data_IF_975483435936
#
_entry.id   IF_975483435936
#
_cell.length_a   1.000
_cell.length_b   1.000
_cell.length_c   1.000
_cell.angle_alpha   90.00
_cell.angle_beta   90.00
_cell.angle_gamma   90.00
#
_symmetry.space_group_name_H-M   'P 1'
#
loop_
_entity.id
_entity.type
_entity.pdbx_description
1 polymer ?
#
# COMPACT_ATOMS: atom_id res chain seq x y z
N UNK A 1 7.22 -24.12 -20.86
CA UNK A 1 6.02 -23.67 -19.70
C UNK A 1 6.76 -22.35 -19.32
N UNK A 2 5.61 -21.18 -19.88
CA UNK A 2 6.02 -19.84 -18.80
C UNK A 2 5.80 -19.55 -17.97
N UNK A 3 6.60 -19.77 -16.91
CA UNK A 3 6.68 -19.77 -15.38
C UNK A 3 6.37 -18.22 -15.21
N UNK A 4 4.64 -17.69 -14.95
CA UNK A 4 4.36 -16.34 -14.97
C UNK A 4 4.96 -16.40 -13.35
N UNK A 5 6.08 -15.45 -13.26
CA UNK A 5 6.83 -15.02 -11.77
C UNK A 5 5.56 -14.03 -11.37
N UNK A 6 4.67 -14.61 -10.45
CA UNK A 6 3.90 -13.97 -9.76
C UNK A 6 4.62 -12.76 -8.60
N UNK A 7 5.10 -11.71 -9.39
CA UNK A 7 5.49 -10.64 -8.33
C UNK A 7 4.47 -10.20 -7.79
N UNK A 8 4.72 -10.61 -6.38
CA UNK A 8 4.38 -9.81 -5.14
C UNK A 8 4.67 -8.90 -4.94
N UNK A 9 3.62 -7.56 -5.16
CA UNK A 9 4.53 -6.37 -4.77
C UNK A 9 3.64 -5.93 -3.61
N UNK A 10 4.23 -4.60 -3.00
CA UNK A 10 3.82 -3.99 -2.06
C UNK A 10 3.09 -2.71 -1.99
N UNK A 11 2.37 -2.01 -1.00
CA UNK A 11 2.09 -0.79 -1.29
C UNK A 11 2.29 -0.18 -0.20
N UNK A 12 2.35 1.20 0.14
CA UNK A 12 1.91 1.79 1.37
C UNK A 12 0.80 2.72 1.27
N UNK A 13 0.05 2.78 2.38
CA UNK A 13 -1.33 3.37 2.05
C UNK A 13 -1.21 4.16 3.38
N UNK A 14 -1.66 5.46 3.21
CA UNK A 14 -2.49 6.40 4.65
C UNK A 14 -3.61 6.60 4.60
N UNK A 15 -4.33 6.88 5.93
CA UNK A 15 -5.57 6.92 5.82
C UNK A 15 -5.47 8.55 6.88
N UNK A 16 -6.67 9.10 6.54
CA UNK A 16 -6.67 10.41 7.28
C UNK A 16 -7.61 10.36 7.86
N UNK A 17 -7.78 11.26 9.24
CA UNK A 17 -8.84 11.58 10.09
C UNK A 17 -10.29 11.48 9.57
N UNK A 18 -10.33 11.51 8.47
CA UNK A 18 -11.91 11.66 7.28
C UNK A 18 -11.98 10.45 7.26
N UNK A 19 -11.26 9.64 7.16
CA UNK A 19 -11.23 7.94 6.47
C UNK A 19 -11.01 7.72 5.10
N UNK A 20 -10.68 8.78 4.49
CA UNK A 20 -9.90 8.35 3.32
C UNK A 20 -8.61 7.88 2.91
N UNK A 21 -8.67 6.86 2.24
CA UNK A 21 -7.30 6.16 2.20
C UNK A 21 -6.61 6.35 0.63
N UNK A 22 -5.50 6.86 0.68
CA UNK A 22 -4.44 7.19 -0.36
C UNK A 22 -3.27 6.22 -0.69
N UNK A 23 -3.11 5.63 -1.76
CA UNK A 23 -2.18 5.51 -1.76
C UNK A 23 -0.67 6.65 -1.65
N UNK A 24 0.09 6.13 -0.89
CA UNK A 24 2.10 6.92 -0.62
C UNK A 24 2.68 6.41 -1.89
N UNK A 25 2.92 5.19 -1.86
CA UNK A 25 3.61 4.16 -2.56
C UNK A 25 3.27 2.97 -3.05
N UNK A 26 3.88 2.45 -3.96
CA UNK A 26 3.32 1.37 -4.96
C UNK A 26 4.67 0.52 -5.43
N UNK A 27 4.53 -0.47 -6.07
CA UNK A 27 5.15 -1.59 -6.90
C UNK A 27 6.67 -1.70 -6.13
N UNK A 28 6.29 -2.00 -4.78
CA UNK A 28 8.26 -1.63 -3.97
C UNK A 28 7.77 -3.53 -3.21
N UNK A 29 8.83 -3.49 -2.48
CA UNK A 29 9.25 -4.80 -2.10
C UNK A 29 8.12 -4.90 -0.78
N UNK A 30 8.69 -5.93 -0.08
CA UNK A 30 7.54 -5.94 1.63
C UNK A 30 8.61 -5.47 2.62
N UNK A 31 9.58 -5.51 2.26
CA UNK A 31 10.68 -5.00 3.82
C UNK A 31 10.39 -3.74 3.39
N UNK A 32 10.47 -2.74 2.36
CA UNK A 32 10.59 -1.38 1.81
C UNK A 32 9.60 -0.54 2.44
N UNK A 33 8.07 -1.54 2.14
CA UNK A 33 6.98 -0.91 2.51
C UNK A 33 6.55 -1.29 4.29
N UNK A 34 7.39 -2.11 4.84
CA UNK A 34 7.27 -2.03 6.26
C UNK A 34 8.15 -1.24 7.05
N UNK A 35 9.30 -0.94 6.33
CA UNK A 35 10.06 0.01 6.68
C UNK A 35 9.66 1.55 6.60
N UNK A 36 8.93 1.96 5.41
CA UNK A 36 8.23 3.36 5.33
C UNK A 36 6.91 3.42 6.38
N UNK A 37 5.85 2.34 6.81
CA UNK A 37 5.19 2.66 7.16
C UNK A 37 5.85 2.54 9.03
N UNK A 38 6.35 1.89 9.42
CA UNK A 38 7.45 2.34 10.53
C UNK A 38 7.70 3.88 10.32
N UNK A 39 8.26 4.27 9.70
CA UNK A 39 8.92 5.72 9.64
C UNK A 39 7.96 6.88 9.46
N UNK A 40 6.91 6.18 9.14
CA UNK A 40 5.95 7.37 8.31
C UNK A 40 4.63 7.48 10.10
N UNK A 41 4.79 6.21 11.04
CA UNK A 41 4.07 6.37 12.02
C UNK A 41 4.73 6.54 12.83
N UNK A 42 6.17 6.78 13.13
CA UNK A 42 6.90 7.74 14.20
C UNK A 42 6.40 9.01 13.96
N UNK A 43 6.26 9.88 12.55
CA UNK A 43 6.24 10.85 12.09
C UNK A 43 4.82 11.63 12.19
N UNK A 44 3.95 11.03 12.04
CA UNK A 44 2.23 11.15 11.76
C UNK A 44 1.41 11.04 13.25
N UNK A 45 1.55 11.94 13.99
CA UNK A 45 0.97 12.25 15.28
C UNK A 45 -0.94 12.25 14.64
N UNK A 46 -1.59 12.19 13.46
CA UNK A 46 -2.78 11.95 13.31
C UNK A 46 -3.37 11.60 11.89
N UNK A 47 -2.20 10.24 11.13
CA UNK A 47 -3.07 9.63 10.04
C UNK A 47 -1.93 8.38 10.39
N UNK A 48 -2.75 7.43 9.92
CA UNK A 48 -3.11 5.82 10.29
C UNK A 48 -2.11 5.32 9.01
N UNK A 49 -0.99 4.87 8.89
CA UNK A 49 -0.02 4.26 7.73
C UNK A 49 -0.26 2.81 8.17
N UNK A 50 -0.43 2.45 6.63
CA UNK A 50 -0.42 0.64 6.74
C UNK A 50 0.08 0.32 5.16
N UNK A 51 0.47 -1.15 5.00
CA UNK A 51 1.38 -1.91 3.94
C UNK A 51 0.08 -2.82 3.41
N UNK A 52 0.60 -3.15 2.16
CA UNK A 52 -0.69 -4.08 1.87
C UNK A 52 -0.02 -4.72 0.23
N UNK A 53 -0.25 -6.10 0.37
CA UNK A 53 0.70 -7.37 -0.54
C UNK A 53 -0.40 -7.09 -1.40
N UNK A 54 -0.52 -7.02 -3.13
CA UNK A 54 -0.42 -7.45 -4.16
C UNK A 54 0.00 -8.09 -5.64
N UNK A 55 -0.42 -8.56 -6.47
CA UNK A 55 0.10 -8.89 -7.68
C UNK A 55 -0.20 -8.05 -8.75
N UNK A 56 0.22 -8.15 -9.91
CA UNK A 56 0.16 -7.10 -10.89
C UNK A 56 -0.79 -6.80 -11.25
N UNK A 57 -1.88 -7.81 -11.21
CA UNK A 57 -3.15 -8.44 -12.25
C UNK A 57 -4.26 -7.71 -10.53
N UNK A 58 -4.43 -7.96 -9.35
CA UNK A 58 -4.80 -7.85 -8.47
C UNK A 58 -5.01 -6.18 -7.36
N UNK A 59 -3.63 -5.23 -8.33
CA UNK A 59 -3.78 -4.10 -7.36
C UNK A 59 -5.36 -3.39 -7.23
N UNK A 60 -5.95 -3.48 -8.54
CA UNK A 60 -7.11 -2.54 -8.63
C UNK A 60 -8.23 -3.16 -7.66
N UNK A 61 -8.31 -4.34 -7.44
CA UNK A 61 -9.06 -5.01 -6.65
C UNK A 61 -8.88 -4.65 -4.86
N UNK A 62 -7.45 -4.78 -4.56
CA UNK A 62 -7.06 -4.19 -3.75
C UNK A 62 -7.85 -2.45 -3.30
N UNK A 63 -7.09 -1.81 -4.30
CA UNK A 63 -7.64 -0.32 -4.22
C UNK A 63 -9.38 -0.08 -3.92
N UNK A 64 -9.90 -0.71 -4.73
CA UNK A 64 -11.09 -0.87 -4.47
C UNK A 64 -11.91 -1.40 -2.69
N UNK A 65 -11.17 -2.11 -2.78
CA UNK A 65 -11.54 -2.86 -1.29
C UNK A 65 -11.05 -2.11 0.09
N UNK A 66 -9.99 -1.33 -0.62
CA UNK A 66 -9.60 -0.04 0.89
C UNK A 66 -10.31 1.19 0.57
N UNK A 67 -10.99 1.60 -0.74
CA UNK A 67 -11.42 2.69 -0.95
C UNK A 67 -10.91 3.72 -1.32
N UNK A 68 -9.96 3.55 -1.93
CA UNK A 68 -8.47 4.08 -2.50
C UNK A 68 -9.09 5.26 -3.46
N UNK A 69 -8.66 6.66 -2.90
CA UNK A 69 -9.33 7.74 -3.76
C UNK A 69 -7.78 7.70 -4.54
N UNK A 70 -7.72 8.10 -6.09
CA UNK A 70 -6.97 8.37 -6.38
C UNK A 70 -6.59 9.35 -6.12
N UNK A 71 -5.32 9.93 -6.63
CA UNK A 71 -4.45 11.38 -6.75
C UNK A 71 -5.12 11.93 -7.96
#
# INVERSE_FOLDING_TARGET
MINVVVSELWMVTRTDEAGNTFVMKDDISQELAEAMVELYTERGHKQHYGCHCYTVGSKRDIEKKLNIIPY
#
